data_IF_783171529515
#
_entry.id   IF_783171529515
#
_cell.length_a   1.000
_cell.length_b   1.000
_cell.length_c   1.000
_cell.angle_alpha   90.00
_cell.angle_beta   90.00
_cell.angle_gamma   90.00
#
_symmetry.space_group_name_H-M   'P 1'
#
loop_
_entity.id
_entity.type
_entity.pdbx_description
1 polymer ?
#
# COMPACT_ATOMS: atom_id res chain seq x y z
N UNK A 1 -29.20 -18.97 20.11
CA UNK A 1 -28.94 -19.63 19.45
C UNK A 1 -28.56 -19.51 17.93
N UNK A 2 -28.96 -18.98 17.11
CA UNK A 2 -28.11 -17.98 15.92
C UNK A 2 -27.35 -17.62 15.81
N UNK A 3 -27.22 -16.84 16.72
CA UNK A 3 -26.03 -15.60 17.48
C UNK A 3 -24.86 -16.02 18.39
N UNK A 4 -25.18 -17.27 18.84
CA UNK A 4 -24.05 -18.21 19.87
C UNK A 4 -23.26 -18.75 18.41
N UNK A 5 -23.88 -19.68 17.77
CA UNK A 5 -23.23 -20.23 16.67
C UNK A 5 -22.30 -19.80 15.52
N UNK A 6 -22.69 -18.39 15.26
CA UNK A 6 -22.03 -17.42 14.98
C UNK A 6 -20.90 -16.82 15.25
N UNK A 7 -20.70 -16.21 16.71
CA UNK A 7 -19.56 -15.97 17.73
C UNK A 7 -18.98 -17.28 17.45
N UNK A 8 -18.80 -18.61 18.16
CA UNK A 8 -18.71 -19.57 18.21
C UNK A 8 -17.44 -20.22 16.85
N UNK A 9 -18.10 -19.70 15.91
CA UNK A 9 -17.31 -19.99 14.36
C UNK A 9 -16.28 -18.43 14.28
N UNK A 10 -16.22 -18.30 14.23
CA UNK A 10 -15.69 -16.36 14.23
C UNK A 10 -14.49 -16.21 15.73
N UNK A 11 -14.65 -16.82 16.46
CA UNK A 11 -13.89 -17.13 17.26
C UNK A 11 -12.70 -18.43 17.56
N UNK A 12 -13.15 -19.51 16.58
CA UNK A 12 -12.38 -20.44 16.66
C UNK A 12 -11.91 -20.49 15.24
N UNK A 13 -12.31 -19.46 14.42
CA UNK A 13 -11.73 -19.49 12.73
C UNK A 13 -10.45 -18.33 13.04
N UNK A 14 -10.78 -16.85 14.07
CA UNK A 14 -9.70 -16.61 14.42
C UNK A 14 -8.38 -16.76 15.03
N UNK A 15 -8.70 -17.29 15.83
CA UNK A 15 -7.65 -18.85 16.79
C UNK A 15 -6.88 -19.37 15.70
N UNK A 16 -7.51 -20.63 14.69
CA UNK A 16 -7.26 -21.31 13.58
C UNK A 16 -5.89 -20.26 12.91
N UNK A 17 -6.41 -18.92 12.65
CA UNK A 17 -5.89 -18.05 11.72
C UNK A 17 -4.70 -17.59 12.72
N UNK A 18 -4.50 -17.36 14.11
CA UNK A 18 -3.24 -16.46 14.81
C UNK A 18 -2.23 -18.08 14.67
N UNK A 19 -2.94 -19.31 15.05
CA UNK A 19 -1.97 -20.20 14.97
C UNK A 19 -1.40 -21.18 13.81
N UNK A 20 -1.72 -20.18 12.63
CA UNK A 20 -1.21 -20.28 11.23
C UNK A 20 -1.92 -21.75 10.61
N UNK A 21 -3.14 -22.16 11.37
CA UNK A 21 -3.64 -23.14 10.58
C UNK A 21 -5.19 -22.70 9.60
N UNK A 22 -4.56 -21.97 8.49
CA UNK A 22 -5.39 -21.35 7.61
C UNK A 22 -6.76 -21.82 7.00
N UNK A 23 -5.90 -23.48 6.97
CA UNK A 23 -7.09 -24.34 6.14
C UNK A 23 -8.39 -24.64 7.18
N UNK A 24 -7.96 -24.87 8.26
CA UNK A 24 -9.10 -24.94 9.34
C UNK A 24 -10.10 -24.14 9.33
N UNK A 25 -9.98 -23.16 9.17
CA UNK A 25 -10.45 -21.52 9.58
C UNK A 25 -11.49 -21.49 8.40
N UNK A 26 -10.67 -21.41 7.17
CA UNK A 26 -11.20 -21.90 5.77
C UNK A 26 -12.44 -22.39 5.75
N UNK A 27 -12.14 -23.81 5.99
CA UNK A 27 -13.51 -25.03 6.50
C UNK A 27 -14.39 -24.45 6.61
N UNK A 28 -14.13 -23.94 8.14
CA UNK A 28 -14.82 -23.64 9.30
C UNK A 28 -16.02 -22.39 8.89
N UNK A 29 -15.42 -21.31 8.26
CA UNK A 29 -15.93 -19.88 7.77
C UNK A 29 -16.55 -20.53 6.23
N UNK A 30 -16.18 -20.90 5.31
CA UNK A 30 -16.85 -21.66 4.44
C UNK A 30 -18.62 -22.91 4.78
N UNK A 31 -18.13 -23.54 5.91
CA UNK A 31 -19.43 -24.36 6.05
C UNK A 31 -20.21 -23.74 6.67
N UNK A 32 -20.25 -22.48 7.74
CA UNK A 32 -21.25 -21.66 8.41
C UNK A 32 -21.97 -21.15 7.14
N UNK A 33 -21.07 -20.57 6.18
CA UNK A 33 -21.88 -19.50 4.32
C UNK A 33 -22.69 -20.32 3.39
N UNK A 34 -22.29 -21.76 3.87
CA UNK A 34 -23.46 -22.82 2.87
C UNK A 34 -24.14 -23.03 3.24
N UNK A 35 -25.23 -22.38 4.85
CA UNK A 35 -26.22 -22.31 5.36
C UNK A 35 -26.57 -20.51 5.59
N UNK A 36 -26.03 -19.73 5.41
CA UNK A 36 -26.19 -18.47 6.17
C UNK A 36 -25.47 -17.65 5.00
N UNK A 37 -26.02 -15.89 4.96
CA UNK A 37 -25.34 -15.25 4.18
C UNK A 37 -24.96 -14.11 5.32
N UNK A 38 -23.95 -14.08 5.55
CA UNK A 38 -23.10 -13.13 6.73
C UNK A 38 -22.00 -12.69 5.82
N UNK A 39 -22.10 -11.00 6.19
CA UNK A 39 -21.30 -10.08 5.66
C UNK A 39 -19.57 -10.48 6.40
N UNK A 40 -20.33 -10.45 7.10
CA UNK A 40 -18.71 -10.46 8.38
C UNK A 40 -17.60 -11.70 8.05
N UNK A 41 -18.33 -13.21 7.96
CA UNK A 41 -17.65 -14.25 7.81
C UNK A 41 -17.18 -14.13 6.26
N UNK A 42 -18.13 -13.69 5.54
CA UNK A 42 -17.86 -13.82 3.84
C UNK A 42 -16.62 -13.28 3.51
N UNK A 43 -16.49 -11.74 4.19
CA UNK A 43 -15.25 -10.81 4.24
C UNK A 43 -13.91 -11.61 4.58
N UNK A 44 -14.17 -12.21 6.06
CA UNK A 44 -12.53 -12.93 6.76
C UNK A 44 -12.63 -14.09 5.00
N UNK A 45 -13.70 -14.89 5.03
CA UNK A 45 -13.09 -15.91 4.27
C UNK A 45 -12.18 -14.99 2.91
N UNK A 46 -12.83 -14.19 2.44
CA UNK A 46 -12.80 -13.49 1.09
C UNK A 46 -11.41 -12.73 1.30
N UNK A 47 -10.67 -12.89 2.83
CA UNK A 47 -9.77 -12.18 3.17
C UNK A 47 -8.65 -13.14 3.12
N UNK A 48 -8.95 -14.20 3.54
CA UNK A 48 -8.25 -15.29 3.29
C UNK A 48 -7.53 -15.65 1.91
N UNK A 49 -8.76 -15.85 0.66
CA UNK A 49 -8.39 -15.94 -0.17
C UNK A 49 -7.78 -15.14 -0.92
N UNK A 50 -7.55 -13.58 -1.25
CA UNK A 50 -6.99 -12.48 -0.95
C UNK A 50 -5.26 -12.61 -0.58
N UNK A 51 -5.41 -13.05 0.46
CA UNK A 51 -4.12 -13.37 1.01
C UNK A 51 -3.38 -14.35 0.50
N UNK A 52 -3.99 -15.23 -0.31
CA UNK A 52 -3.23 -16.16 -1.06
C UNK A 52 -3.26 -16.43 -2.36
N UNK A 53 -3.64 -14.69 -3.27
CA UNK A 53 -4.03 -14.49 -4.29
C UNK A 53 -4.99 -15.12 -5.14
N UNK A 54 -5.99 -16.12 -4.64
CA UNK A 54 -7.22 -16.29 -5.16
C UNK A 54 -8.30 -15.01 -5.32
N UNK A 55 -7.81 -14.27 -6.17
CA UNK A 55 -8.59 -13.10 -6.42
C UNK A 55 -9.72 -13.57 -6.99
N UNK A 56 -10.07 -14.65 -7.33
CA UNK A 56 -11.51 -14.53 -8.23
C UNK A 56 -12.20 -15.37 -7.30
N UNK A 57 -12.31 -16.21 -6.81
CA UNK A 57 -12.48 -16.81 -5.42
C UNK A 57 -13.04 -15.63 -4.29
N UNK A 58 -12.40 -15.11 -3.94
CA UNK A 58 -12.49 -14.38 -3.14
C UNK A 58 -13.47 -12.93 -4.21
N UNK A 59 -13.73 -12.77 -4.73
CA UNK A 59 -14.80 -11.75 -5.54
C UNK A 59 -15.80 -12.22 -6.08
N UNK A 60 -16.30 -13.79 -5.87
CA UNK A 60 -17.54 -14.37 -6.00
C UNK A 60 -18.25 -14.17 -4.91
N UNK A 61 -17.25 -14.48 -3.94
CA UNK A 61 -17.87 -14.03 -2.16
C UNK A 61 -18.62 -13.41 -2.00
N UNK A 62 -17.40 -11.99 -2.27
CA UNK A 62 -17.92 -10.63 -2.03
C UNK A 62 -19.08 -9.80 -2.48
N UNK A 63 -19.17 -10.45 -3.91
CA UNK A 63 -20.40 -9.97 -4.89
C UNK A 63 -21.86 -10.42 -4.28
N UNK A 64 -21.74 -11.24 -3.61
CA UNK A 64 -23.24 -11.55 -3.04
C UNK A 64 -23.09 -10.79 -1.65
N UNK A 65 -22.38 -9.62 -1.25
CA UNK A 65 -22.43 -9.19 -0.01
C UNK A 65 -23.38 -7.96 -0.52
N UNK A 66 -23.89 -7.26 0.66
CA UNK A 66 -24.16 -6.15 0.89
C UNK A 66 -23.26 -4.78 0.75
N UNK A 67 -22.63 -4.27 0.22
CA UNK A 67 -21.77 -3.33 0.24
C UNK A 67 -22.24 -2.12 1.05
N UNK A 68 -23.38 -1.90 1.75
CA UNK A 68 -23.97 -1.42 3.39
C UNK A 68 -23.23 -2.08 4.05
N UNK A 69 -22.30 -2.99 4.21
CA UNK A 69 -21.60 -3.28 5.40
C UNK A 69 -20.07 -2.70 5.03
N UNK A 70 -19.48 -2.25 6.15
CA UNK A 70 -18.03 -1.65 5.87
C UNK A 70 -17.23 -2.14 5.31
N UNK A 71 -17.02 -3.59 6.21
CA UNK A 71 -16.23 -4.94 5.72
C UNK A 71 -16.18 -5.29 4.16
N UNK A 72 -17.22 -5.88 3.95
CA UNK A 72 -17.95 -6.05 2.04
C UNK A 72 -17.06 -5.00 1.96
N UNK A 73 -17.39 -3.85 2.05
CA UNK A 73 -16.65 -2.71 0.82
C UNK A 73 -15.63 -2.69 1.00
N UNK A 74 -14.90 -2.70 2.01
CA UNK A 74 -13.53 -2.19 2.25
C UNK A 74 -12.95 -3.74 1.06
N UNK A 75 -13.36 -4.60 2.03
CA UNK A 75 -12.89 -6.03 1.07
C UNK A 75 -12.87 -6.25 -0.41
N UNK A 76 -13.86 -6.02 -1.06
CA UNK A 76 -14.28 -5.68 -2.49
C UNK A 76 -13.54 -4.68 -2.89
N UNK A 77 -13.19 -3.67 -2.42
CA UNK A 77 -12.54 -2.36 -2.85
C UNK A 77 -10.93 -3.23 -3.32
N UNK A 78 -10.37 -3.61 -2.07
CA UNK A 78 -9.34 -4.12 -2.26
C UNK A 78 -9.01 -5.55 -3.64
N UNK A 79 -10.02 -5.92 -3.16
CA UNK A 79 -10.24 -7.06 -4.43
C UNK A 79 -9.99 -6.45 -5.91
N UNK A 80 -10.93 -5.31 -5.82
CA UNK A 80 -11.04 -4.65 -7.43
C UNK A 80 -10.03 -3.87 -7.62
N UNK A 81 -9.05 -3.62 -6.82
CA UNK A 81 -7.43 -2.85 -7.01
C UNK A 81 -6.60 -3.61 -7.48
N UNK A 82 -6.51 -5.47 -6.56
CA UNK A 82 -5.86 -5.94 -6.87
C UNK A 82 -5.75 -6.58 -8.31
N UNK A 83 -7.15 -6.53 -8.77
CA UNK A 83 -7.31 -6.92 -10.42
C UNK A 83 -7.62 -6.15 -11.05
N UNK A 84 -6.91 -4.48 -10.94
CA UNK A 84 -7.07 -3.76 -11.88
C UNK A 84 -8.58 -3.31 -12.04
N UNK A 85 -9.76 -4.16 -11.60
CA UNK A 85 -10.63 -3.16 -11.95
C UNK A 85 -11.47 -1.80 -11.61
N UNK A 86 -10.88 -0.73 -11.40
CA UNK A 86 -10.56 0.72 -11.48
C UNK A 86 -12.18 1.34 -11.81
N UNK A 87 -12.92 1.15 -12.86
CA UNK A 87 -14.35 1.42 -13.47
C UNK A 87 -15.17 0.61 -11.90
N UNK A 88 -14.98 -0.01 -11.96
CA UNK A 88 -16.04 -1.07 -10.57
C UNK A 88 -15.73 -0.60 -9.75
N UNK A 89 -14.64 -0.37 -8.76
CA UNK A 89 -14.36 0.29 -8.05
C UNK A 89 -14.26 1.51 -7.93
N UNK A 90 -14.63 2.35 -9.04
CA UNK A 90 -15.21 3.72 -8.67
C UNK A 90 -16.81 4.10 -8.69
N UNK A 91 -17.18 2.84 -9.10
CA UNK A 91 -18.76 2.86 -8.86
C UNK A 91 -19.15 2.08 -7.91
N UNK A 92 -18.33 1.30 -7.25
CA UNK A 92 -18.49 1.26 -5.62
C UNK A 92 -18.18 1.67 -4.59
N UNK A 93 -17.36 3.20 -5.02
CA UNK A 93 -17.15 4.26 -4.20
C UNK A 93 -18.00 5.03 -4.19
N UNK A 94 -18.09 5.31 -5.46
CA UNK A 94 -19.56 6.73 -5.96
C UNK A 94 -20.86 6.29 -5.30
N UNK A 95 -21.51 5.12 -5.26
CA UNK A 95 -22.56 4.23 -4.48
C UNK A 95 -22.26 4.95 -2.63
N UNK A 96 -21.50 4.59 -2.08
CA UNK A 96 -20.74 4.42 -1.10
C UNK A 96 -20.09 6.12 -0.23
N UNK A 97 -19.87 7.20 -1.33
CA UNK A 97 -19.21 7.98 -0.92
C UNK A 97 -19.96 8.37 0.49
N UNK A 98 -21.26 8.84 0.56
CA UNK A 98 -21.72 9.27 1.53
C UNK A 98 -22.76 8.64 2.27
N UNK A 99 -22.54 7.25 2.56
CA UNK A 99 -23.00 6.16 3.43
C UNK A 99 -22.63 6.39 4.53
N UNK A 100 -24.02 6.27 5.55
CA UNK A 100 -23.23 5.19 7.05
C UNK A 100 -23.66 4.07 7.07
N UNK A 101 -22.51 3.17 6.97
CA UNK A 101 -22.42 1.73 7.15
C UNK A 101 -23.19 1.24 8.25
N UNK A 102 -23.61 -0.23 8.33
CA UNK A 102 -24.12 -0.70 8.82
C UNK A 102 -24.01 -1.02 10.44
N UNK A 103 -22.51 -2.03 10.22
CA UNK A 103 -21.48 -2.20 10.78
C UNK A 103 -20.73 -1.60 11.88
N UNK A 104 -20.96 -0.29 11.34
CA UNK A 104 -19.92 0.63 11.93
C UNK A 104 -20.86 1.16 13.20
N UNK A 105 -20.08 1.50 14.30
CA UNK A 105 -21.37 1.31 16.16
C UNK A 105 -20.78 2.46 16.63
N UNK A 106 -19.56 2.62 16.31
CA UNK A 106 -18.22 3.62 17.15
C UNK A 106 -17.97 4.59 16.25
N UNK A 107 -17.66 5.22 17.40
CA UNK A 107 -17.03 6.61 16.77
C UNK A 107 -15.95 6.49 15.82
N UNK A 108 -14.86 6.24 16.73
CA UNK A 108 -13.15 5.77 15.61
C UNK A 108 -13.84 4.95 14.63
N UNK A 109 -14.64 4.14 14.55
CA UNK A 109 -14.76 3.05 13.53
C UNK A 109 -15.23 3.73 11.95
N UNK A 110 -16.20 4.73 12.27
CA UNK A 110 -16.51 5.60 11.56
C UNK A 110 -15.86 6.92 10.72
N UNK A 111 -14.57 7.22 11.83
CA UNK A 111 -13.82 7.95 11.44
C UNK A 111 -12.97 7.00 10.93
N UNK A 112 -12.77 6.10 10.94
CA UNK A 112 -11.82 5.19 10.08
C UNK A 112 -12.37 4.73 8.95
N UNK A 113 -13.59 4.72 8.67
CA UNK A 113 -14.57 4.18 7.67
C UNK A 113 -14.00 5.44 6.38
N UNK A 114 -14.57 6.64 6.98
CA UNK A 114 -14.32 8.10 6.53
C UNK A 114 -13.40 8.06 5.72
N UNK A 115 -11.95 8.16 6.54
CA UNK A 115 -10.54 7.79 5.82
C UNK A 115 -10.37 7.06 5.37
N UNK A 116 -11.06 6.18 5.03
CA UNK A 116 -10.67 5.02 3.96
C UNK A 116 -11.57 5.47 2.65
N UNK A 117 -12.47 5.89 3.09
CA UNK A 117 -13.40 6.49 1.62
C UNK A 117 -12.50 7.72 0.97
N UNK A 118 -12.08 8.70 1.61
CA UNK A 118 -11.39 9.63 1.29
C UNK A 118 -9.63 9.27 0.27
N UNK A 119 -9.12 8.27 1.07
CA UNK A 119 -7.91 7.47 0.23
C UNK A 119 -8.06 6.90 -0.61
N UNK A 120 -9.32 6.10 -0.57
CA UNK A 120 -9.89 5.68 -2.09
C UNK A 120 -10.20 6.87 -3.10
N UNK A 121 -10.97 7.48 -3.05
CA UNK A 121 -10.85 9.01 -3.76
C UNK A 121 -9.73 9.22 -4.41
N UNK A 122 -8.72 9.21 -3.07
CA UNK A 122 -7.18 9.75 -3.78
C UNK A 122 -7.05 8.97 -4.95
N UNK A 123 -6.61 7.83 -4.53
CA UNK A 123 -6.30 6.21 -5.16
C UNK A 123 -6.65 6.51 -6.55
N UNK A 124 -7.80 6.32 -6.39
CA UNK A 124 -8.91 6.33 -7.92
C UNK A 124 -8.37 7.58 -8.65
N UNK A 125 -8.38 8.75 -8.73
CA UNK A 125 -7.75 9.55 -9.44
C UNK A 125 -6.53 9.45 -10.03
N UNK A 126 -5.94 8.66 -9.77
CA UNK A 126 -4.77 7.84 -10.85
C UNK A 126 -5.25 7.36 -12.25
N UNK A 127 -6.65 7.07 -12.36
CA UNK A 127 -7.11 5.83 -13.14
C UNK A 127 -8.07 6.30 -13.77
N UNK A 128 -9.03 7.54 -13.59
CA UNK A 128 -10.15 7.56 -13.75
C UNK A 128 -10.29 9.62 -13.51
N UNK A 129 -9.45 9.87 -12.96
CA UNK A 129 -9.30 11.60 -13.09
C UNK A 129 -10.44 12.43 -13.60
N UNK A 130 -10.93 12.70 -14.72
CA UNK A 130 -11.94 13.31 -14.72
C UNK A 130 -13.48 12.98 -14.23
N UNK A 131 -13.46 12.04 -13.55
CA UNK A 131 -14.98 11.88 -12.90
C UNK A 131 -14.91 12.26 -11.19
N UNK A 132 -13.58 12.82 -10.59
CA UNK A 132 -13.75 12.79 -8.63
C UNK A 132 -12.77 13.95 -9.07
N UNK A 133 -13.79 14.28 -7.64
CA UNK A 133 -13.00 15.94 -7.38
C UNK A 133 -12.08 15.90 -6.29
N UNK A 134 -10.68 16.75 -5.97
CA UNK A 134 -9.60 16.54 -5.24
C UNK A 134 -10.13 16.75 -3.84
N UNK A 135 -9.72 15.93 -2.77
CA UNK A 135 -10.19 16.51 -1.63
C UNK A 135 -9.29 18.05 -1.25
N UNK A 136 -10.16 18.54 -0.01
CA UNK A 136 -9.36 20.09 -0.10
C UNK A 136 -7.77 20.52 1.03
N UNK A 137 -7.79 19.00 1.44
CA UNK A 137 -6.68 18.64 2.50
C UNK A 137 -6.48 17.44 1.75
N UNK A 138 -5.31 17.74 1.50
CA UNK A 138 -4.00 16.21 1.73
C UNK A 138 -3.30 15.83 2.79
N UNK A 139 -2.70 14.60 3.14
CA UNK A 139 -1.71 14.45 3.51
C UNK A 139 -0.85 13.99 2.41
N UNK A 140 1.02 13.73 2.95
CA UNK A 140 2.05 13.71 2.36
C UNK A 140 1.57 12.72 1.12
N UNK A 141 1.46 11.70 1.64
CA UNK A 141 1.21 10.18 0.55
C UNK A 141 0.12 10.64 -0.46
N UNK A 142 -0.91 11.49 0.04
CA UNK A 142 -2.29 11.52 -0.35
C UNK A 142 -2.04 12.30 -1.83
N UNK A 143 -0.77 13.37 -1.66
CA UNK A 143 -0.43 14.21 -2.37
C UNK A 143 0.55 13.74 -3.47
N UNK A 144 1.22 13.11 -3.01
CA UNK A 144 2.25 11.66 -3.95
C UNK A 144 1.54 11.25 -5.09
N UNK A 145 -0.03 10.59 -4.71
CA UNK A 145 -0.91 10.30 -5.52
C UNK A 145 -1.52 11.39 -6.40
N UNK A 146 -1.71 12.40 -6.11
CA UNK A 146 -2.62 13.43 -6.93
C UNK A 146 -1.34 13.64 -8.02
N UNK A 147 -0.61 14.19 -7.48
CA UNK A 147 0.73 15.05 -8.43
C UNK A 147 1.62 14.05 -9.04
N UNK A 148 1.09 12.67 -8.34
CA UNK A 148 1.94 11.74 -9.54
C UNK A 148 1.84 11.22 -10.61
N UNK A 149 2.98 12.28 -11.04
CA UNK A 149 3.68 11.29 -12.50
C UNK A 149 4.94 11.01 -12.84
N UNK A 150 4.97 9.63 -13.10
CA UNK A 150 6.16 8.89 -13.36
C UNK A 150 7.45 9.29 -14.08
N UNK A 151 7.30 10.63 -14.96
CA UNK A 151 8.65 11.35 -14.90
C UNK A 151 9.21 12.26 -14.49
N UNK A 152 8.86 12.48 -13.04
CA UNK A 152 8.78 13.42 -12.44
C UNK A 152 9.07 12.36 -10.70
N UNK A 153 8.24 11.85 -10.53
CA UNK A 153 8.96 10.47 -9.98
C UNK A 153 10.02 10.54 -8.98
N UNK A 154 11.43 10.72 -9.51
CA UNK A 154 12.25 11.63 -8.54
C UNK A 154 12.46 12.68 -7.99
N UNK A 155 11.58 13.83 -8.47
CA UNK A 155 11.53 15.12 -7.77
C UNK A 155 10.75 15.02 -6.22
N UNK A 156 9.74 13.65 -6.56
CA UNK A 156 9.47 13.17 -5.32
C UNK A 156 10.04 12.52 -4.30
N UNK A 157 10.82 11.66 -4.20
CA UNK A 157 11.73 11.12 -4.21
C UNK A 157 12.88 12.31 -3.26
N UNK A 158 13.52 12.75 -4.40
CA UNK A 158 14.60 13.83 -4.16
C UNK A 158 14.61 14.86 -2.82
N UNK A 159 13.38 15.28 -2.18
CA UNK A 159 13.11 16.26 -1.39
C UNK A 159 13.39 15.68 0.06
N UNK A 160 14.11 16.78 0.42
CA UNK A 160 14.69 16.16 1.60
C UNK A 160 13.02 16.24 2.96
N UNK A 161 13.21 15.05 3.19
CA UNK A 161 12.24 14.53 4.29
C UNK A 161 12.63 14.69 5.45
N UNK A 162 11.79 15.82 5.98
CA UNK A 162 12.44 16.94 7.14
C UNK A 162 10.81 17.00 7.96
N UNK A 163 10.27 15.75 8.80
CA UNK A 163 9.44 16.29 9.63
C UNK A 163 9.82 15.98 10.75
N UNK A 164 9.39 16.38 11.48
CA UNK A 164 9.25 16.82 13.35
C UNK A 164 8.42 15.86 14.28
N UNK A 165 7.66 15.25 13.27
CA UNK A 165 6.48 14.49 14.07
C UNK A 165 6.27 13.15 13.54
N UNK A 166 6.44 12.20 14.73
CA UNK A 166 5.92 10.64 14.32
C UNK A 166 4.87 10.34 14.49
N UNK A 167 4.48 10.50 13.21
CA UNK A 167 2.84 10.26 12.88
C UNK A 167 3.22 9.37 11.53
N UNK A 168 2.38 7.97 12.09
CA UNK A 168 2.09 7.18 10.21
C UNK A 168 1.71 8.28 9.24
N UNK A 169 2.08 7.92 8.37
CA UNK A 169 1.88 9.29 7.33
C UNK A 169 2.23 10.29 7.31
N UNK A 170 3.35 10.77 7.84
CA UNK A 170 4.29 11.65 7.51
C UNK A 170 5.93 10.88 7.33
N UNK A 171 6.40 11.64 6.47
CA UNK A 171 7.94 11.61 6.14
C UNK A 171 8.46 10.65 7.02
N UNK A 172 9.80 10.04 6.31
CA UNK A 172 10.07 8.52 7.37
C UNK A 172 11.23 9.26 8.86
N UNK A 173 11.61 10.50 8.85
CA UNK A 173 13.43 11.34 8.88
C UNK A 173 14.18 9.92 8.02
N UNK A 174 14.07 9.94 7.04
CA UNK A 174 15.50 9.55 6.64
C UNK A 174 15.51 9.62 5.38
N UNK A 175 17.06 9.68 5.09
CA UNK A 175 17.69 10.46 4.12
C UNK A 175 18.65 9.48 3.34
N UNK A 176 18.89 9.14 2.36
CA UNK A 176 19.70 8.49 1.29
C UNK A 176 20.89 9.20 0.94
N UNK A 177 22.04 8.64 0.99
CA UNK A 177 23.42 9.27 1.52
C UNK A 177 23.65 9.97 0.41
N UNK A 178 24.28 11.10 0.20
CA UNK A 178 25.10 11.99 -1.11
C UNK A 178 26.10 11.21 -2.03
N UNK A 179 26.35 10.02 -1.75
CA UNK A 179 27.31 9.72 -2.54
C UNK A 179 27.11 8.32 -3.50
N UNK A 180 25.65 8.35 -3.41
CA UNK A 180 24.75 7.20 -4.25
C UNK A 180 24.19 8.16 -4.89
N UNK A 181 24.32 7.59 -6.96
CA UNK A 181 23.24 8.10 -7.54
C UNK A 181 21.58 8.16 -6.98
N UNK A 182 20.87 8.82 -6.80
CA UNK A 182 19.48 8.67 -6.59
C UNK A 182 18.82 8.65 -7.65
N UNK A 183 19.11 8.54 -9.30
CA UNK A 183 17.92 8.61 -10.68
C UNK A 183 18.65 7.12 -10.62
N UNK A 184 20.40 6.74 -10.63
CA UNK A 184 20.65 5.16 -10.95
C UNK A 184 19.50 4.42 -10.32
N UNK A 185 19.68 4.68 -8.32
CA UNK A 185 19.07 4.20 -7.63
C UNK A 185 17.09 3.65 -8.10
N UNK A 186 16.89 5.03 -8.30
CA UNK A 186 15.66 4.72 -8.35
C UNK A 186 15.07 4.01 -9.80
N UNK A 187 16.05 3.77 -11.16
CA UNK A 187 15.70 3.35 -11.31
C UNK A 187 16.21 1.41 -11.81
N UNK A 188 17.44 1.23 -10.89
CA UNK A 188 17.69 -0.08 -10.69
C UNK A 188 16.28 -0.72 -9.81
N UNK A 189 15.67 0.07 -8.75
CA UNK A 189 14.94 -0.33 -8.15
C UNK A 189 13.83 -0.70 -8.73
N UNK A 190 13.66 -0.34 -9.59
CA UNK A 190 11.82 0.21 -10.66
C UNK A 190 12.72 -1.42 -11.83
N UNK A 191 13.39 -1.62 -12.30
CA UNK A 191 13.98 -2.69 -12.82
C UNK A 191 14.09 -4.12 -11.77
N UNK A 192 13.85 -4.21 -10.66
CA UNK A 192 14.33 -5.22 -10.15
C UNK A 192 13.00 -5.45 -8.92
N UNK A 193 11.84 -4.85 -9.70
CA UNK A 193 10.61 -5.05 -8.85
C UNK A 193 10.36 -6.40 -9.11
N UNK A 194 10.49 -7.38 -8.18
CA UNK A 194 10.09 -8.80 -7.68
C UNK A 194 8.46 -9.06 -7.32
N UNK A 195 7.50 -9.28 -8.30
CA UNK A 195 5.98 -8.92 -7.99
C UNK A 195 5.66 -9.97 -6.94
N UNK A 196 6.45 -11.29 -6.96
CA UNK A 196 6.12 -11.81 -6.19
C UNK A 196 6.58 -12.10 -4.38
N UNK A 197 7.51 -11.05 -4.56
CA UNK A 197 8.00 -10.70 -3.42
C UNK A 197 7.72 -9.32 -2.65
N UNK A 198 6.04 -8.89 -3.31
CA UNK A 198 5.33 -8.04 -2.86
C UNK A 198 4.90 -8.27 -0.79
N UNK A 199 5.21 -7.24 -0.13
CA UNK A 199 4.52 -7.30 1.05
C UNK A 199 3.03 -6.61 0.74
N UNK A 200 2.28 -7.04 0.91
CA UNK A 200 0.43 -6.84 0.39
C UNK A 200 -0.09 -6.33 2.21
N UNK A 201 0.57 -5.40 2.40
CA UNK A 201 -0.45 -4.62 3.83
C UNK A 201 -1.34 -3.81 2.90
N UNK A 202 -2.16 -3.99 2.97
CA UNK A 202 -3.49 -3.27 2.94
C UNK A 202 -4.23 -2.57 4.21
N UNK A 203 -3.79 -2.22 4.84
CA UNK A 203 -4.16 -2.06 5.71
C UNK A 203 -4.59 -0.25 5.76
N UNK A 204 -3.80 0.67 4.64
CA UNK A 204 -4.52 2.20 4.33
C UNK A 204 -4.08 2.68 3.46
N UNK A 205 -2.81 2.34 2.61
CA UNK A 205 -2.35 2.78 1.63
C UNK A 205 -2.15 2.41 0.12
N UNK A 206 -3.11 1.25 -0.53
CA UNK A 206 -3.01 1.15 -1.94
C UNK A 206 -1.91 0.85 -2.43
N UNK A 207 -0.78 0.99 -2.24
CA UNK A 207 0.46 0.64 -2.76
C UNK A 207 1.12 -0.70 -2.43
N UNK A 208 1.80 -1.45 -3.38
CA UNK A 208 2.59 -2.17 -3.57
C UNK A 208 3.68 -2.61 -2.65
N UNK A 209 3.81 -2.44 -1.95
CA UNK A 209 5.45 -2.46 -1.02
C UNK A 209 6.54 -3.46 -1.37
N UNK A 210 7.45 -3.40 -1.36
CA UNK A 210 8.79 -3.82 -1.85
C UNK A 210 9.91 -3.08 -0.84
N UNK A 211 10.69 -4.46 -0.61
CA UNK A 211 12.35 -4.02 0.43
C UNK A 211 13.04 -4.58 -0.18
N UNK A 212 14.26 -3.52 -0.52
CA UNK A 212 15.39 -4.11 -1.12
C UNK A 212 16.48 -4.20 0.23
N UNK A 213 17.53 -5.20 -0.40
CA UNK A 213 18.88 -5.03 0.65
C UNK A 213 19.64 -3.99 -0.25
N UNK A 214 20.29 -3.06 0.92
CA UNK A 214 21.32 -2.28 -0.08
C UNK A 214 22.25 -1.84 1.34
N UNK A 215 23.34 -1.95 1.84
CA UNK A 215 24.05 -1.94 2.95
C UNK A 215 24.47 -0.39 2.89
N UNK A 216 24.20 0.08 4.32
CA UNK A 216 24.55 1.63 4.12
C UNK A 216 23.88 2.61 3.27
N UNK A 217 22.68 2.42 2.76
CA UNK A 217 21.99 3.11 1.66
C UNK A 217 21.21 4.91 2.06
N UNK A 218 21.30 4.89 3.56
CA UNK A 218 20.80 6.38 4.16
C UNK A 218 21.47 5.76 5.79
N UNK A 219 20.17 7.64 6.26
CA UNK A 219 20.61 7.23 7.52
C UNK A 219 19.09 8.20 7.85
N UNK A 220 18.71 7.41 9.35
CA UNK A 220 17.52 8.19 9.71
C UNK A 220 18.29 9.39 10.74
N UNK A 221 17.31 10.02 10.48
CA UNK A 221 17.71 11.55 11.05
C UNK A 221 17.03 11.88 12.59
N UNK A 222 16.60 10.90 13.20
CA UNK A 222 15.88 10.71 14.44
C UNK A 222 17.72 10.14 15.48
N UNK A 223 18.01 9.44 15.02
CA UNK A 223 18.92 8.85 15.49
C UNK A 223 20.57 8.70 14.81
N UNK A 224 20.90 9.21 13.67
CA UNK A 224 21.76 8.36 13.21
C UNK A 224 22.28 7.23 12.53
N UNK A 225 21.37 6.39 12.79
CA UNK A 225 21.53 5.17 12.31
C UNK A 225 21.84 5.07 11.20
N UNK A 226 22.27 4.09 10.53
CA UNK A 226 22.39 3.32 9.20
C UNK A 226 21.77 2.79 8.65
N UNK A 227 21.04 3.18 7.44
CA UNK A 227 19.97 1.91 7.02
C UNK A 227 20.16 1.30 6.55
N UNK A 228 19.94 0.20 5.99
CA UNK A 228 20.71 -1.24 5.56
C UNK A 228 19.58 -1.55 4.20
N UNK A 229 18.49 -1.01 4.07
CA UNK A 229 17.08 -1.44 3.43
C UNK A 229 16.81 -0.25 2.25
N UNK A 230 15.74 -0.40 1.46
CA UNK A 230 15.19 0.21 0.88
C UNK A 230 13.84 -0.28 0.87
N UNK A 231 12.53 0.96 1.03
CA UNK A 231 11.73 0.20 1.01
C UNK A 231 10.95 1.33 -0.12
N UNK A 232 10.36 0.52 -1.27
CA UNK A 232 9.60 1.07 -2.74
C UNK A 232 8.18 0.93 -2.60
N UNK A 233 7.48 1.87 -2.32
CA UNK A 233 6.31 1.84 -2.92
C UNK A 233 5.75 2.21 -4.35
N UNK A 234 4.48 1.33 -4.52
CA UNK A 234 4.25 1.55 -6.15
C UNK A 234 2.88 1.32 -6.22
N UNK A 235 2.48 1.85 -7.41
CA UNK A 235 0.78 1.88 -8.12
C UNK A 235 0.80 0.02 -7.75
N UNK A 236 -0.25 -0.80 -7.52
CA UNK A 236 -0.38 -1.72 -7.62
C UNK A 236 -0.20 -1.96 -8.79
N UNK A 237 0.35 -3.60 -8.95
CA UNK A 237 1.01 -4.68 -10.03
C UNK A 237 1.79 -3.77 -10.89
N UNK A 238 2.15 -2.45 -10.50
CA UNK A 238 2.97 -2.09 -11.41
C UNK A 238 4.23 -1.94 -10.76
N UNK A 239 5.55 -1.56 -11.71
CA UNK A 239 6.69 -1.36 -11.18
C UNK A 239 6.77 0.34 -11.35
N UNK A 240 6.09 1.08 -10.76
CA UNK A 240 5.76 2.15 -11.54
C UNK A 240 5.59 2.77 -9.54
N UNK A 241 6.82 3.20 -9.19
CA UNK A 241 7.18 3.86 -7.82
C UNK A 241 6.67 4.97 -7.78
N UNK A 242 5.82 4.90 -6.66
CA UNK A 242 5.35 6.44 -5.92
C UNK A 242 6.33 7.33 -4.99
N UNK A 243 6.52 6.37 -4.59
CA UNK A 243 8.05 6.88 -3.22
C UNK A 243 8.46 5.67 -2.89
N UNK A 244 10.19 6.64 -2.69
CA UNK A 244 11.01 5.26 -1.86
C UNK A 244 12.09 5.87 -0.94
N UNK A 245 12.34 5.13 0.20
CA UNK A 245 12.89 5.57 0.68
C UNK A 245 13.97 4.79 2.23
N UNK A 246 14.67 4.90 2.39
CA UNK A 246 15.73 4.25 3.31
C UNK A 246 14.64 3.66 4.39
N UNK A 247 15.38 2.55 5.14
CA UNK A 247 14.58 2.09 6.09
C UNK A 247 15.43 0.70 7.23
N UNK A 248 15.29 0.22 8.04
CA UNK A 248 15.37 -0.57 8.85
C UNK A 248 14.66 -1.60 8.36
N UNK A 249 15.35 -3.12 8.32
CA UNK A 249 14.46 -4.75 7.97
C UNK A 249 13.40 -4.59 8.92
N UNK A 250 12.41 -4.09 9.16
CA UNK A 250 11.61 -4.68 9.83
C UNK A 250 10.67 -6.11 9.52
N UNK A 251 11.46 -7.20 9.36
CA UNK A 251 10.38 -8.52 9.92
C UNK A 251 9.88 -8.74 8.61
N UNK A 252 11.01 -8.78 7.13
CA UNK A 252 10.18 -9.01 6.10
C UNK A 252 10.50 -10.16 5.33
N UNK A 253 9.69 -10.89 4.83
CA UNK A 253 10.08 -12.49 4.55
C UNK A 253 10.53 -12.35 3.58
N UNK A 254 10.07 -11.37 2.48
CA UNK A 254 10.53 -11.08 0.94
C UNK A 254 11.30 -10.11 0.86
N UNK A 255 12.53 -10.21 0.31
CA UNK A 255 13.41 -9.29 -0.34
C UNK A 255 13.97 -9.34 -1.81
N UNK A 256 13.48 -8.48 -2.42
CA UNK A 256 13.87 -8.32 -3.26
C UNK A 256 15.22 -7.98 -3.79
N UNK A 257 15.75 -8.82 -4.83
CA UNK A 257 17.27 -8.50 -5.33
C UNK A 257 17.92 -7.65 -5.95
N UNK A 258 19.14 -6.65 -5.70
CA UNK A 258 19.16 -5.82 -7.02
C UNK A 258 20.61 -6.39 -7.59
N UNK A 259 20.31 -6.67 -9.31
CA UNK A 259 21.57 -7.14 -9.98
C UNK A 259 22.75 -6.57 -9.51
N UNK A 260 23.94 -7.37 -9.98
CA UNK A 260 25.56 -7.12 -9.00
C UNK A 260 25.41 -5.78 -10.63
N UNK A 261 25.25 -5.32 -11.50
CA UNK A 261 25.08 -4.74 -12.45
C UNK A 261 25.03 -3.03 -12.15
N UNK A 262 23.81 -2.96 -11.41
CA UNK A 262 22.88 -2.17 -11.16
C UNK A 262 23.39 -1.52 -9.54
N UNK A 263 23.96 -3.05 -8.93
CA UNK A 263 24.83 -1.81 -7.71
C UNK A 263 26.04 -1.00 -8.13
N UNK A 264 26.78 -1.11 -9.54
CA UNK A 264 27.85 -0.80 -10.16
C UNK A 264 27.34 0.32 -10.23
N UNK A 265 26.61 0.49 -11.07
CA UNK A 265 26.20 1.91 -11.70
C UNK A 265 26.09 3.13 -10.50
N UNK A 266 25.07 2.58 -9.60
CA UNK A 266 24.79 3.01 -8.30
C UNK A 266 25.68 3.64 -7.32
N UNK A 267 26.90 2.84 -7.41
CA UNK A 267 28.33 3.35 -6.42
C UNK A 267 29.41 4.21 -7.15
N UNK A 268 29.62 4.14 -8.63
CA UNK A 268 30.36 4.38 -9.68
C UNK A 268 30.31 6.36 -9.46
N UNK A 269 31.50 6.71 -8.60
CA UNK A 269 31.41 8.14 -8.14
C UNK A 269 32.06 8.93 -9.76
N UNK A 270 32.33 8.15 -11.01
CA UNK A 270 32.39 8.92 -11.60
C UNK A 270 31.42 9.38 -12.62
N UNK A 271 30.53 8.70 -12.73
CA UNK A 271 29.04 8.79 -13.60
C UNK A 271 28.71 9.88 -12.37
N UNK A 272 28.57 10.09 -11.16
CA UNK A 272 27.98 11.21 -10.95
C UNK A 272 29.09 13.01 -11.01
N UNK A 273 30.07 12.85 -11.47
CA UNK A 273 31.04 14.22 -12.01
C UNK A 273 29.99 14.89 -12.89
N UNK A 274 29.68 13.98 -14.38
CA UNK A 274 29.11 14.70 -14.86
C UNK A 274 27.50 15.00 -14.47
N UNK A 275 26.74 14.81 -14.08
CA UNK A 275 25.35 14.65 -13.49
C UNK A 275 25.31 16.02 -12.62
N UNK A 276 26.35 16.29 -11.59
CA UNK A 276 26.65 17.35 -11.12
C UNK A 276 25.71 19.07 -11.96
N UNK A 277 26.10 18.92 -12.96
CA UNK A 277 25.35 19.67 -14.18
C UNK A 277 23.89 19.83 -13.87
N UNK A 278 23.02 18.71 -13.75
CA UNK A 278 21.73 19.12 -13.56
C UNK A 278 21.49 19.58 -12.16
N UNK A 279 21.83 18.98 -11.02
CA UNK A 279 21.66 19.08 -9.70
C UNK A 279 21.53 20.97 -9.80
N UNK A 280 22.83 21.87 -10.51
CA UNK A 280 22.64 22.95 -10.32
C UNK A 280 21.50 23.51 -11.37
N UNK A 281 20.46 22.28 -12.09
CA UNK A 281 19.83 22.84 -13.00
C UNK A 281 18.65 23.11 -11.93
N UNK A 282 18.23 22.20 -10.96
CA UNK A 282 17.59 22.43 -9.74
C UNK A 282 17.22 23.26 -8.58
N UNK A 283 18.92 23.93 -8.14
CA UNK A 283 18.89 24.53 -7.82
C UNK A 283 18.76 26.15 -8.40
N UNK A 284 17.58 26.22 -7.66
CA UNK A 284 17.67 28.12 -7.97
C UNK A 284 16.98 28.48 -9.20
N UNK A 285 15.29 28.74 -8.96
CA UNK A 285 14.59 29.54 -8.90
C UNK A 285 14.10 30.20 -7.37
N UNK A 286 14.86 30.88 -6.94
CA UNK A 286 14.47 31.57 -5.74
C UNK A 286 14.17 33.00 -6.87
N UNK A 287 12.72 33.44 -6.40
CA UNK A 287 12.17 34.33 -6.27
C UNK A 287 11.14 34.17 -5.13
#
# INVERSE_FOLDING_TARGET
MGNDIKITILNEAKENIENGDIKKAEILLKGYLDFNNDAEIATILANIYTGRGQLKEALEILKGQDSNYFCAFKSLSEVYIKLEKYEKLYNLWKKNKNRTFQDLKKEKDIINAKKYLRRLQVFLKLFVDKKIDTPSALDYKEEQYIKYNHKKALEHIALRHTSKDNIPNTNTGTIFYSKYDLEELFLAISRNIEFEKREIKLNWDFSDTYIFRFANVGVSDYDGRNLNFIRAATIPNTNKIITMFPTYNRKSSCLCSLQKEDMLSICNSIVHTDRVYRVKTYSINKK
#
